data_IF_913576907714
#
_entry.id   IF_913576907714
#
_cell.length_a   1.000
_cell.length_b   1.000
_cell.length_c   1.000
_cell.angle_alpha   90.00
_cell.angle_beta   90.00
_cell.angle_gamma   90.00
#
_symmetry.space_group_name_H-M   'P 1'
#
loop_
_entity.id
_entity.type
_entity.pdbx_description
1 polymer ?
#
# COMPACT_ATOMS: atom_id res chain seq x y z
N UNK A 1 29.02 -42.98 20.64
CA UNK A 1 29.60 -42.11 19.96
C UNK A 1 29.17 -41.57 18.35
N UNK A 2 28.28 -40.86 18.16
CA UNK A 2 27.34 -40.54 17.05
C UNK A 2 27.51 -39.08 17.00
N UNK A 3 28.52 -38.52 15.72
CA UNK A 3 28.61 -37.20 15.48
C UNK A 3 27.14 -36.84 15.07
N UNK A 4 27.00 -35.67 15.19
CA UNK A 4 25.94 -34.45 14.48
C UNK A 4 26.49 -33.61 13.84
N UNK A 5 25.68 -33.71 12.42
CA UNK A 5 26.07 -32.94 11.84
C UNK A 5 25.01 -31.23 12.10
N UNK A 6 25.86 -30.22 12.43
CA UNK A 6 24.83 -29.32 12.33
C UNK A 6 24.90 -28.64 11.17
N UNK A 7 23.73 -28.26 10.53
CA UNK A 7 23.32 -27.22 9.24
C UNK A 7 23.51 -25.98 9.43
N UNK A 8 24.01 -25.02 8.80
CA UNK A 8 23.74 -23.79 8.83
C UNK A 8 22.55 -23.18 8.74
N UNK A 9 22.19 -22.57 9.86
CA UNK A 9 21.19 -21.12 9.83
C UNK A 9 21.12 -20.25 8.87
N UNK A 10 20.36 -20.01 8.04
CA UNK A 10 20.92 -19.13 6.60
C UNK A 10 20.47 -17.54 7.34
N UNK A 11 21.12 -17.23 7.05
CA UNK A 11 21.16 -15.53 7.28
C UNK A 11 20.70 -14.64 6.12
N UNK A 12 19.82 -14.05 6.80
CA UNK A 12 18.92 -12.80 6.05
C UNK A 12 19.01 -12.03 4.90
N UNK A 13 19.14 -12.05 3.55
CA UNK A 13 19.61 -10.92 3.06
C UNK A 13 18.18 -10.57 2.56
N UNK A 14 18.12 -9.37 3.56
CA UNK A 14 16.98 -8.15 3.11
C UNK A 14 17.71 -6.85 2.53
N UNK A 15 17.42 -6.54 1.49
CA UNK A 15 17.53 -5.56 1.14
C UNK A 15 17.51 -3.99 1.63
N UNK A 16 18.06 -3.64 2.73
CA UNK A 16 17.83 -2.84 3.53
C UNK A 16 17.71 -1.19 2.56
N UNK A 17 16.73 -0.44 2.54
CA UNK A 17 17.06 0.83 1.94
C UNK A 17 17.23 1.65 3.28
N UNK A 18 18.62 1.81 3.34
CA UNK A 18 19.37 2.36 4.35
C UNK A 18 19.94 4.00 3.95
N UNK A 19 19.23 4.84 4.59
CA UNK A 19 19.40 6.44 4.32
C UNK A 19 20.89 6.77 4.46
N UNK A 20 22.25 6.35 3.57
CA UNK A 20 23.42 6.78 4.29
C UNK A 20 23.76 7.78 2.83
N UNK A 21 23.93 8.83 3.20
CA UNK A 21 25.16 9.60 2.70
C UNK A 21 25.99 8.85 1.72
N UNK A 22 26.14 8.87 0.62
CA UNK A 22 27.27 8.60 -0.53
C UNK A 22 27.61 9.61 -1.18
N UNK A 23 29.02 9.93 -1.00
CA UNK A 23 29.82 11.51 -1.37
C UNK A 23 29.86 10.76 -3.11
N UNK A 24 29.80 11.96 -4.16
CA UNK A 24 29.99 12.01 -5.63
C UNK A 24 31.17 11.46 -5.72
N UNK A 25 31.03 10.24 -6.83
CA UNK A 25 32.74 10.68 -8.18
C UNK A 25 31.42 10.85 -9.71
N UNK A 26 31.88 11.61 -10.67
CA UNK A 26 31.55 12.07 -11.65
C UNK A 26 32.43 11.73 -12.64
N UNK A 27 31.87 10.81 -13.06
CA UNK A 27 32.31 10.58 -14.81
C UNK A 27 31.42 10.66 -16.02
N UNK A 28 31.98 11.42 -17.03
CA UNK A 28 30.65 12.02 -18.09
C UNK A 28 30.81 10.78 -19.08
N UNK A 29 29.87 10.67 -19.76
CA UNK A 29 29.75 9.64 -20.74
C UNK A 29 28.00 10.19 -21.08
N UNK A 30 28.19 11.25 -22.36
CA UNK A 30 26.49 11.73 -23.26
C UNK A 30 25.65 9.80 -23.03
N UNK A 31 24.04 10.58 -23.43
CA UNK A 31 22.80 9.15 -23.50
C UNK A 31 22.79 9.57 -24.48
N UNK A 32 22.73 8.43 -25.61
CA UNK A 32 21.68 8.19 -27.21
C UNK A 32 20.40 8.63 -26.33
N UNK A 33 19.77 9.66 -27.31
CA UNK A 33 17.99 9.71 -27.43
C UNK A 33 17.32 7.87 -27.56
N UNK A 34 16.77 7.52 -27.13
CA UNK A 34 15.45 6.38 -27.30
C UNK A 34 14.48 7.73 -27.60
N UNK A 35 13.85 7.22 -29.14
CA UNK A 35 12.55 7.35 -29.73
C UNK A 35 11.13 7.10 -28.80
N UNK A 36 10.30 8.00 -28.73
CA UNK A 36 8.74 8.56 -28.02
C UNK A 36 7.98 7.03 -28.37
N UNK A 37 7.55 6.41 -27.47
CA UNK A 37 6.20 5.86 -27.04
C UNK A 37 4.78 6.83 -26.73
N UNK A 38 3.82 6.78 -27.48
CA UNK A 38 2.63 7.66 -26.98
C UNK A 38 2.59 7.33 -26.16
N UNK A 39 1.02 8.23 -25.42
CA UNK A 39 0.70 7.65 -24.19
C UNK A 39 -0.21 7.13 -24.09
N UNK A 40 -0.45 5.71 -23.57
CA UNK A 40 -1.14 4.91 -23.15
C UNK A 40 -2.34 5.91 -21.92
N UNK A 41 -3.22 5.93 -21.92
CA UNK A 41 -3.97 7.21 -21.56
C UNK A 41 -4.49 6.41 -20.08
N UNK A 42 -4.08 7.08 -19.01
CA UNK A 42 -4.08 7.42 -17.36
C UNK A 42 -5.60 6.97 -17.34
N UNK A 43 -6.65 6.06 -17.05
CA UNK A 43 -7.78 6.69 -16.59
C UNK A 43 -8.17 6.45 -14.62
N UNK A 44 -7.93 8.13 -14.57
CA UNK A 44 -7.86 8.26 -13.32
C UNK A 44 -9.05 7.89 -12.39
N UNK A 45 -9.50 8.23 -11.10
CA UNK A 45 -10.71 8.18 -10.34
C UNK A 45 -11.73 9.27 -11.07
N UNK A 46 -12.18 8.44 -12.16
CA UNK A 46 -13.93 8.88 -12.01
C UNK A 46 -14.33 7.50 -11.28
N UNK A 47 -15.36 8.50 -10.54
CA UNK A 47 -16.65 7.06 -10.03
C UNK A 47 -17.02 6.36 -11.27
N UNK A 48 -17.31 5.19 -11.10
CA UNK A 48 -17.74 4.48 -11.64
C UNK A 48 -19.10 5.25 -12.48
N UNK A 49 -19.36 5.45 -13.42
CA UNK A 49 -19.90 6.47 -13.91
C UNK A 49 -21.25 6.40 -13.08
N UNK A 50 -21.96 7.34 -13.31
CA UNK A 50 -23.53 7.91 -12.93
C UNK A 50 -24.43 7.42 -13.43
N UNK A 51 -24.02 6.19 -14.09
CA UNK A 51 -25.03 5.57 -15.01
C UNK A 51 -24.96 3.73 -14.31
N UNK A 52 -26.03 3.85 -13.49
CA UNK A 52 -26.60 2.60 -13.10
C UNK A 52 -25.73 2.25 -11.95
N UNK A 53 -25.48 2.99 -10.87
CA UNK A 53 -26.23 2.74 -9.23
C UNK A 53 -27.33 1.75 -8.93
N UNK A 54 -27.81 0.58 -9.18
CA UNK A 54 -29.06 0.28 -8.67
C UNK A 54 -29.06 1.01 -7.40
N UNK A 55 -29.87 1.82 -7.44
CA UNK A 55 -30.79 2.48 -6.22
C UNK A 55 -31.26 0.92 -5.38
N UNK A 56 -30.52 0.54 -4.26
CA UNK A 56 -30.84 -0.56 -3.23
C UNK A 56 -31.47 -0.11 -2.88
N UNK A 57 -32.97 0.63 -2.67
CA UNK A 57 -33.21 1.38 -1.77
C UNK A 57 -34.10 0.42 -0.75
N UNK A 58 -32.65 0.02 0.24
CA UNK A 58 -33.18 -1.04 1.22
C UNK A 58 -33.56 -0.26 2.45
N UNK A 59 -34.55 0.04 2.93
CA UNK A 59 -34.85 0.37 4.34
C UNK A 59 -34.07 1.32 5.05
N UNK A 60 -34.10 2.83 5.61
CA UNK A 60 -34.08 3.31 6.53
C UNK A 60 -33.29 2.99 7.69
N UNK A 61 -31.80 2.41 7.24
CA UNK A 61 -30.52 2.16 8.36
C UNK A 61 -29.85 3.46 8.07
N UNK A 62 -30.39 4.03 9.24
CA UNK A 62 -29.49 5.33 9.66
C UNK A 62 -28.01 5.42 9.40
N UNK A 63 -28.12 6.07 8.84
CA UNK A 63 -26.25 6.53 8.21
C UNK A 63 -25.49 5.75 9.19
N UNK A 64 -24.44 5.11 9.20
CA UNK A 64 -23.26 4.79 10.49
C UNK A 64 -22.53 5.72 10.01
N UNK A 65 -21.84 5.92 11.49
CA UNK A 65 -20.93 7.27 11.75
C UNK A 65 -19.74 6.59 11.27
N UNK A 66 -19.57 7.31 9.93
CA UNK A 66 -17.61 6.87 10.00
C UNK A 66 -16.51 6.64 11.05
N UNK A 67 -15.78 5.25 11.22
CA UNK A 67 -14.85 5.10 11.96
C UNK A 67 -13.86 6.23 12.49
N UNK A 68 -13.74 7.54 11.93
CA UNK A 68 -13.57 8.69 12.15
C UNK A 68 -13.47 9.93 12.53
N UNK A 69 -15.14 9.82 13.11
CA UNK A 69 -16.00 10.72 13.72
C UNK A 69 -15.38 10.82 14.95
N UNK A 70 -14.92 11.83 15.72
CA UNK A 70 -14.74 11.93 17.08
C UNK A 70 -15.67 11.29 17.91
N UNK A 71 -15.71 10.08 18.64
CA UNK A 71 -15.91 9.33 19.50
C UNK A 71 -17.32 8.45 18.90
N UNK A 72 -16.72 8.03 17.66
CA UNK A 72 -17.57 7.22 16.85
C UNK A 72 -17.27 5.34 16.63
N UNK A 73 -15.35 5.58 17.22
CA UNK A 73 -15.20 4.52 17.47
C UNK A 73 -13.84 4.57 18.18
N UNK A 74 -13.55 3.92 19.36
CA UNK A 74 -12.76 4.03 20.06
C UNK A 74 -11.41 3.62 20.17
N UNK A 75 -11.24 2.87 18.71
CA UNK A 75 -9.96 2.17 18.70
C UNK A 75 -9.07 2.84 17.75
N UNK A 76 -7.45 3.23 18.22
CA UNK A 76 -6.70 4.20 17.33
C UNK A 76 -6.50 3.19 15.85
N UNK A 77 -5.91 4.07 14.72
CA UNK A 77 -5.58 3.61 13.42
C UNK A 77 -4.61 2.42 13.52
N UNK A 78 -3.73 1.75 15.06
CA UNK A 78 -3.17 0.83 14.71
C UNK A 78 -3.37 -0.45 15.22
N UNK A 79 -4.79 -0.24 15.54
CA UNK A 79 -5.84 -1.14 16.07
C UNK A 79 -6.49 -1.82 14.45
N UNK A 80 -6.26 -1.47 13.60
CA UNK A 80 -7.27 -1.69 12.55
C UNK A 80 -6.47 -2.80 11.72
N UNK A 81 -5.63 -3.59 12.06
CA UNK A 81 -4.98 -4.80 11.54
C UNK A 81 -5.79 -6.11 11.10
N UNK A 82 -5.14 -6.38 10.04
CA UNK A 82 -5.85 -7.62 9.37
C UNK A 82 -4.77 -8.90 9.28
N UNK A 83 -5.03 -9.98 9.74
CA UNK A 83 -4.32 -11.06 9.56
C UNK A 83 -4.00 -11.54 8.17
N UNK A 84 -3.28 -12.21 7.73
CA UNK A 84 -2.93 -12.89 6.08
C UNK A 84 -4.27 -13.78 5.85
N UNK A 85 -4.10 -14.71 6.80
CA UNK A 85 -5.75 -15.31 7.02
C UNK A 85 -6.88 -14.87 6.35
N UNK A 86 -7.34 -13.81 7.08
CA UNK A 86 -8.09 -12.79 7.20
C UNK A 86 -8.33 -12.48 5.23
N UNK A 87 -7.13 -11.94 4.52
CA UNK A 87 -6.78 -11.92 3.36
C UNK A 87 -7.04 -12.63 2.78
N UNK A 88 -6.95 -13.95 2.74
CA UNK A 88 -6.86 -15.06 2.19
C UNK A 88 -8.39 -15.47 1.77
N UNK A 89 -9.06 -14.73 2.92
CA UNK A 89 -10.85 -15.73 2.95
C UNK A 89 -11.50 -15.13 2.41
N UNK A 90 -10.87 -13.27 1.25
CA UNK A 90 -11.37 -12.43 0.44
C UNK A 90 -11.07 -12.82 -0.84
N UNK A 91 -10.11 -13.98 -0.88
CA UNK A 91 -10.02 -14.20 -2.37
C UNK A 91 -10.85 -15.85 -2.62
N UNK A 92 -11.99 -16.35 -1.19
CA UNK A 92 -12.81 -16.98 -1.29
C UNK A 92 -14.27 -16.85 -1.50
N UNK A 93 -14.55 -15.46 -1.57
CA UNK A 93 -15.51 -14.75 -1.66
C UNK A 93 -15.89 -14.94 -3.03
N UNK A 94 -16.92 -15.36 -3.61
CA UNK A 94 -17.73 -15.51 -4.71
C UNK A 94 -17.77 -14.56 -5.83
N UNK A 95 -17.51 -12.97 -5.49
CA UNK A 95 -17.53 -11.98 -6.51
C UNK A 95 -15.85 -11.73 -6.77
N UNK A 96 -15.25 -12.67 -5.87
CA UNK A 96 -13.41 -12.60 -6.19
C UNK A 96 -13.19 -13.58 -7.50
N UNK A 97 -12.17 -12.91 -8.30
CA UNK A 97 -11.08 -13.54 -9.35
C UNK A 97 -9.80 -13.33 -8.77
N UNK A 98 -8.81 -13.96 -9.52
CA UNK A 98 -7.45 -13.71 -9.41
C UNK A 98 -6.90 -12.57 -10.11
N UNK A 99 -7.41 -12.07 -10.75
CA UNK A 99 -7.75 -11.20 -11.90
C UNK A 99 -7.87 -9.70 -11.58
N UNK A 100 -8.81 -9.41 -10.54
CA UNK A 100 -8.71 -8.44 -9.80
C UNK A 100 -7.47 -7.74 -9.18
N UNK A 101 -7.97 -6.66 -9.12
CA UNK A 101 -6.79 -5.36 -8.77
C UNK A 101 -7.38 -5.19 -7.70
N UNK A 102 -6.59 -4.92 -6.16
CA UNK A 102 -7.17 -4.23 -5.20
C UNK A 102 -7.84 -3.31 -5.26
N UNK A 103 -8.43 -2.38 -6.19
CA UNK A 103 -9.13 -1.31 -6.29
C UNK A 103 -10.73 -1.97 -6.45
N UNK A 104 -10.98 -2.90 -7.20
CA UNK A 104 -11.97 -3.87 -7.91
C UNK A 104 -12.71 -4.79 -6.68
N UNK A 105 -11.54 -5.60 -5.86
CA UNK A 105 -11.88 -6.02 -4.75
C UNK A 105 -12.37 -5.34 -3.86
N UNK A 106 -11.86 -3.96 -3.35
CA UNK A 106 -12.59 -2.97 -2.72
C UNK A 106 -14.04 -2.75 -3.50
N UNK A 107 -14.19 -2.69 -4.43
CA UNK A 107 -15.57 -2.11 -4.63
C UNK A 107 -16.81 -3.47 -5.20
N UNK A 108 -15.81 -4.68 -5.27
CA UNK A 108 -16.70 -5.52 -5.59
C UNK A 108 -17.08 -6.63 -4.62
N UNK A 109 -16.14 -6.25 -3.05
CA UNK A 109 -15.78 -7.55 -1.95
C UNK A 109 -16.01 -6.39 -1.07
N UNK A 110 -15.08 -5.93 -0.74
CA UNK A 110 -14.78 -5.18 0.97
C UNK A 110 -15.86 -4.49 1.03
N UNK A 111 -16.22 -2.96 0.25
CA UNK A 111 -17.38 -2.08 0.38
C UNK A 111 -18.50 -2.70 0.54
N UNK A 112 -19.18 -3.62 -0.49
CA UNK A 112 -20.42 -4.65 -0.21
C UNK A 112 -20.10 -4.84 1.27
N UNK A 113 -19.45 -5.72 2.08
CA UNK A 113 -19.43 -6.04 2.70
C UNK A 113 -19.44 -5.23 4.26
N UNK A 114 -18.88 -4.48 4.16
CA UNK A 114 -18.83 -2.82 5.21
C UNK A 114 -19.73 -2.10 5.01
N UNK A 115 -20.71 -2.01 4.06
CA UNK A 115 -21.61 -0.69 3.80
C UNK A 115 -22.65 -0.46 5.26
N UNK A 116 -22.52 0.57 5.47
CA UNK A 116 -23.52 0.71 6.34
C UNK A 116 -22.98 0.02 7.70
N UNK A 117 -21.79 -0.49 7.93
CA UNK A 117 -21.10 -0.44 9.19
C UNK A 117 -20.15 0.61 9.91
N UNK A 118 -20.07 1.66 9.31
CA UNK A 118 -19.13 2.87 9.14
C UNK A 118 -17.75 2.22 9.97
N UNK A 119 -17.06 1.19 9.19
CA UNK A 119 -15.78 0.60 9.57
C UNK A 119 -15.34 -0.23 8.21
N UNK A 120 -13.93 -0.47 8.13
CA UNK A 120 -13.10 -0.75 7.21
C UNK A 120 -13.48 -2.54 7.92
N UNK A 121 -13.22 -3.31 6.68
CA UNK A 121 -13.47 -4.41 6.65
C UNK A 121 -12.10 -4.69 7.85
N UNK A 122 -11.38 -5.08 7.84
CA UNK A 122 -10.41 -5.23 9.33
C UNK A 122 -10.90 -5.32 10.45
N UNK A 123 -11.49 -3.94 10.87
CA UNK A 123 -11.94 -4.01 11.97
C UNK A 123 -13.42 -4.43 12.34
N UNK A 124 -14.07 -4.82 11.23
CA UNK A 124 -15.67 -5.62 10.76
C UNK A 124 -15.60 -6.60 11.36
N UNK A 125 -13.69 -7.33 10.44
CA UNK A 125 -13.53 -8.96 11.23
C UNK A 125 -12.42 -9.13 12.23
N UNK A 126 -12.26 -7.94 13.18
CA UNK A 126 -11.41 -7.96 14.13
C UNK A 126 -12.47 -6.81 15.35
N UNK A 127 -13.25 -6.80 15.83
CA UNK A 127 -14.25 -5.83 16.31
C UNK A 127 -13.47 -5.27 17.76
N UNK A 128 -12.83 -5.94 18.60
CA UNK A 128 -12.33 -5.98 19.46
C UNK A 128 -10.50 -5.13 19.20
N UNK A 129 -10.34 -4.63 18.04
CA UNK A 129 -9.07 -4.51 16.87
C UNK A 129 -8.03 -5.16 17.15
N UNK A 130 -6.77 -5.08 16.21
CA UNK A 130 -5.76 -5.62 16.00
C UNK A 130 -4.70 -4.88 15.72
N UNK A 131 -3.72 -5.02 16.66
CA UNK A 131 -2.79 -4.45 16.88
C UNK A 131 -1.60 -4.63 15.68
N UNK A 132 -1.54 -3.49 14.61
CA UNK A 132 -0.70 -3.75 13.10
C UNK A 132 0.88 -4.30 13.86
N UNK A 133 1.70 -4.97 13.16
CA UNK A 133 2.77 -4.67 13.53
C UNK A 133 3.83 -3.98 12.19
N UNK A 134 2.96 -4.54 11.18
CA UNK A 134 3.50 -3.52 9.65
C UNK A 134 2.60 -2.91 8.85
N UNK A 135 3.31 -1.75 8.61
CA UNK A 135 2.39 -0.95 7.89
C UNK A 135 2.68 -1.85 5.91
N UNK A 136 1.40 -1.43 5.21
CA UNK A 136 1.98 -2.09 4.03
C UNK A 136 1.31 -0.87 3.04
N UNK A 137 2.56 -0.39 2.45
CA UNK A 137 1.96 0.23 0.59
C UNK A 137 2.10 -0.92 -0.43
N UNK A 138 0.95 -0.53 -1.58
CA UNK A 138 0.73 -1.27 -2.72
C UNK A 138 0.35 -0.24 -3.41
N UNK A 139 0.04 -0.43 -4.16
CA UNK A 139 -0.50 0.12 -5.77
C UNK A 139 -2.11 -0.19 -5.80
N UNK A 140 -2.88 0.44 -5.96
CA UNK A 140 -4.68 0.41 -5.37
C UNK A 140 -4.58 -0.71 -7.04
N UNK A 141 -3.66 -0.73 -8.33
CA UNK A 141 -4.45 -0.78 -9.75
C UNK A 141 -3.45 -2.45 -9.59
N UNK A 142 -2.63 -2.71 -8.11
CA UNK A 142 -1.89 -4.24 -8.34
C UNK A 142 -3.22 -5.43 -8.09
N UNK A 143 -2.59 -6.22 -8.30
CA UNK A 143 -3.47 -7.85 -8.28
C UNK A 143 -3.74 -7.94 -7.21
N UNK A 144 -4.98 -8.32 -6.38
CA UNK A 144 -5.33 -8.56 -4.82
C UNK A 144 -4.67 -9.72 -4.47
N UNK A 145 -4.78 -10.75 -5.48
CA UNK A 145 -3.85 -12.28 -4.99
C UNK A 145 -2.28 -11.92 -5.11
N UNK A 146 -1.70 -11.16 -5.94
CA UNK A 146 -0.43 -10.82 -6.02
C UNK A 146 0.36 -9.89 -4.78
N UNK A 147 -0.71 -9.37 -4.44
CA UNK A 147 -0.47 -8.60 -2.94
C UNK A 147 -0.23 -9.53 -1.75
N UNK A 148 -1.83 -10.29 -1.77
CA UNK A 148 -1.11 -11.22 -0.81
C UNK A 148 -0.55 -12.31 -0.57
N UNK A 149 0.24 -12.83 -2.19
CA UNK A 149 1.29 -13.94 -2.19
C UNK A 149 2.11 -13.22 -1.74
N UNK A 150 2.65 -12.08 -1.82
CA UNK A 150 3.92 -10.79 -1.65
C UNK A 150 4.04 -10.75 0.07
N UNK A 151 2.57 -10.44 0.27
CA UNK A 151 2.51 -10.60 2.20
C UNK A 151 3.38 -11.69 2.60
N UNK A 152 2.74 -13.25 2.08
CA UNK A 152 3.03 -14.31 2.32
C UNK A 152 4.38 -14.95 2.24
N UNK A 153 4.87 -13.97 1.00
CA UNK A 153 6.61 -14.53 1.27
C UNK A 153 7.20 -13.74 1.92
N UNK A 154 6.68 -12.74 1.76
CA UNK A 154 7.32 -11.28 2.84
C UNK A 154 8.50 -11.74 4.47
N UNK A 155 8.44 -12.89 4.87
CA UNK A 155 8.35 -13.34 6.46
C UNK A 155 8.35 -12.47 7.43
N UNK A 156 7.05 -11.70 7.41
CA UNK A 156 6.38 -10.89 8.27
C UNK A 156 5.09 -11.28 8.34
N UNK A 157 4.76 -11.80 9.59
CA UNK A 157 3.54 -12.54 10.44
C UNK A 157 2.26 -11.55 10.35
N UNK A 158 2.57 -10.22 10.17
CA UNK A 158 1.28 -9.41 10.32
C UNK A 158 1.09 -9.67 12.18
N UNK A 159 -0.19 -9.05 12.43
CA UNK A 159 -0.80 -8.14 11.67
C UNK A 159 -0.72 -6.74 10.88
N UNK A 160 -1.07 -6.70 9.95
CA UNK A 160 -0.82 -5.57 8.60
C UNK A 160 -2.25 -4.90 8.28
N UNK A 161 -1.15 -3.71 8.52
CA UNK A 161 -1.97 -2.49 8.47
C UNK A 161 -2.32 -2.51 6.92
N UNK A 162 -3.06 -2.60 5.85
CA UNK A 162 -3.23 -2.71 4.90
C UNK A 162 -4.50 -1.57 4.52
N UNK A 163 -4.21 -0.50 3.75
CA UNK A 163 -5.59 1.07 3.43
C UNK A 163 -6.86 0.50 3.18
N UNK A 164 -6.46 -0.65 1.75
CA UNK A 164 -7.66 -1.02 1.42
C UNK A 164 -8.68 -1.34 2.11
N UNK A 165 -8.15 -2.49 3.58
CA UNK A 165 -9.19 -3.16 4.54
C UNK A 165 -9.15 -2.22 5.31
N UNK A 166 -8.11 -1.60 6.35
CA UNK A 166 -8.13 -0.75 7.42
C UNK A 166 -9.05 0.54 7.25
N UNK A 167 -9.45 0.94 6.10
CA UNK A 167 -9.78 2.43 6.41
C UNK A 167 -11.16 1.84 5.80
N UNK A 168 -12.83 2.74 6.52
CA UNK A 168 -14.05 2.48 5.77
C UNK A 168 -14.26 3.03 4.26
N UNK A 169 -14.30 2.78 3.37
CA UNK A 169 -14.11 2.87 1.92
C UNK A 169 -15.62 3.55 1.25
N UNK A 170 -16.12 4.73 2.20
CA UNK A 170 -17.06 5.45 1.73
C UNK A 170 -16.59 7.18 1.33
N UNK A 171 -17.66 7.34 -0.02
CA UNK A 171 -16.99 8.75 -0.23
C UNK A 171 -16.74 9.81 0.79
N UNK A 172 -17.98 10.25 1.83
CA UNK A 172 -17.29 10.84 2.82
C UNK A 172 -15.90 10.56 3.92
N UNK A 173 -15.84 9.17 3.60
CA UNK A 173 -15.05 8.61 4.80
C UNK A 173 -13.51 9.32 3.87
N UNK A 174 -13.58 9.07 2.38
CA UNK A 174 -12.11 9.13 1.83
C UNK A 174 -11.89 10.91 1.84
N UNK A 175 -12.69 11.67 1.32
CA UNK A 175 -12.62 13.23 1.68
C UNK A 175 -12.16 13.56 3.05
N UNK A 176 -12.75 12.78 4.21
CA UNK A 176 -12.10 13.39 5.33
C UNK A 176 -10.59 12.80 5.46
N UNK A 177 -10.47 11.34 5.20
CA UNK A 177 -9.11 10.93 5.09
C UNK A 177 -8.14 11.88 4.64
N UNK A 178 -8.16 12.30 3.34
CA UNK A 178 -7.92 13.62 2.14
C UNK A 178 -7.62 14.80 2.88
N UNK A 179 -8.32 14.90 4.18
CA UNK A 179 -8.39 16.32 4.33
C UNK A 179 -6.89 16.47 5.32
N UNK A 180 -6.46 14.95 6.04
CA UNK A 180 -5.51 15.40 6.72
C UNK A 180 -4.34 13.85 6.45
N UNK A 181 -4.39 13.72 5.48
CA UNK A 181 -3.76 12.05 4.58
C UNK A 181 -2.83 11.64 5.49
N UNK A 182 -1.95 12.37 5.89
CA UNK A 182 -0.76 11.75 6.71
C UNK A 182 -0.71 11.34 8.66
N UNK A 183 -1.90 12.09 8.80
CA UNK A 183 -2.38 11.89 10.53
C UNK A 183 -2.46 10.39 10.68
N UNK A 184 -3.53 10.23 10.15
CA UNK A 184 -3.90 8.78 10.38
C UNK A 184 -2.29 7.74 9.91
N UNK A 185 -1.91 8.11 8.73
CA UNK A 185 -0.47 6.97 8.53
C UNK A 185 0.49 7.38 9.44
N UNK A 186 0.90 8.37 10.34
CA UNK A 186 1.71 8.80 10.97
C UNK A 186 1.30 7.84 12.84
N UNK A 187 0.15 7.86 12.79
CA UNK A 187 -0.52 7.13 14.41
C UNK A 187 -0.15 5.73 14.20
N UNK A 188 -0.32 5.31 12.41
CA UNK A 188 -0.28 3.73 12.27
C UNK A 188 1.58 3.42 12.20
N UNK A 189 2.30 4.19 11.74
CA UNK A 189 4.15 4.59 11.88
C UNK A 189 4.62 4.50 13.30
N UNK A 190 3.71 5.32 14.04
CA UNK A 190 4.58 5.13 15.81
C UNK A 190 4.02 3.91 16.41
N UNK A 191 3.06 3.33 15.72
CA UNK A 191 3.18 1.85 16.75
C UNK A 191 3.50 0.69 15.28
N UNK A 192 4.57 1.02 14.62
CA UNK A 192 4.82 -0.33 13.31
C UNK A 192 6.49 -0.43 13.41
N UNK A 193 7.20 -1.15 14.00
CA UNK A 193 8.93 -1.04 13.37
C UNK A 193 9.05 -0.56 12.40
N UNK A 194 8.20 -1.19 11.44
CA UNK A 194 8.48 -1.45 10.09
C UNK A 194 7.54 -0.97 8.87
N UNK A 195 7.53 -0.81 7.43
CA UNK A 195 6.38 -0.27 6.58
C UNK A 195 6.80 -1.59 5.49
N UNK A 196 6.18 -2.32 4.68
CA UNK A 196 6.20 -3.25 4.03
C UNK A 196 5.67 -2.30 2.36
N UNK A 197 6.62 -2.02 1.24
CA UNK A 197 6.75 -1.45 0.31
C UNK A 197 6.45 -2.72 -0.97
N UNK A 198 5.30 -2.84 -1.53
CA UNK A 198 4.90 -3.98 -2.02
C UNK A 198 4.95 -3.51 -3.94
N UNK A 199 5.82 -4.21 -4.21
CA UNK A 199 6.45 -4.13 -6.10
C UNK A 199 5.29 -4.59 -6.62
N UNK A 200 5.06 -4.34 -7.98
CA UNK A 200 4.32 -5.05 -8.73
C UNK A 200 4.74 -4.96 -10.32
N UNK A 201 4.85 -6.05 -10.84
CA UNK A 201 5.26 -5.86 -12.12
C UNK A 201 4.67 -4.84 -13.20
N UNK A 202 3.03 -4.40 -12.83
CA UNK A 202 1.90 -3.88 -14.04
C UNK A 202 1.75 -2.50 -13.34
N UNK A 203 2.36 -2.23 -12.14
CA UNK A 203 2.07 -0.65 -11.68
C UNK A 203 3.21 -0.56 -10.96
N UNK A 204 4.03 0.83 -11.26
CA UNK A 204 5.15 1.36 -10.33
C UNK A 204 4.41 1.82 -9.08
N UNK A 205 4.51 1.59 -8.09
CA UNK A 205 4.20 2.16 -6.45
C UNK A 205 4.90 3.70 -6.57
N UNK A 206 5.86 4.00 -7.05
CA UNK A 206 6.27 5.25 -6.90
C UNK A 206 6.08 6.02 -7.84
N UNK A 207 5.12 5.73 -8.72
CA UNK A 207 4.37 6.98 -9.49
C UNK A 207 3.22 6.86 -8.97
N UNK A 208 2.45 6.89 -7.63
CA UNK A 208 1.42 6.87 -7.43
C UNK A 208 2.00 7.61 -6.05
N UNK A 209 1.22 8.53 -5.97
CA UNK A 209 1.45 9.87 -4.97
C UNK A 209 1.00 9.59 -3.19
N UNK A 210 -0.14 8.52 -3.60
CA UNK A 210 -0.44 8.11 -2.21
C UNK A 210 0.75 7.13 -1.36
N UNK A 211 1.67 6.29 -2.61
CA UNK A 211 1.89 5.31 -1.75
C UNK A 211 3.53 6.02 -1.80
N UNK A 212 3.89 7.12 -2.28
CA UNK A 212 4.69 7.50 -2.13
C UNK A 212 4.84 8.78 -0.52
N UNK A 213 3.64 9.61 -0.48
CA UNK A 213 3.11 10.24 0.90
C UNK A 213 3.60 9.01 2.32
N UNK A 214 3.03 7.72 2.11
CA UNK A 214 3.29 6.60 2.86
C UNK A 214 4.92 6.70 3.06
N UNK A 215 5.76 5.83 2.14
CA UNK A 215 6.96 5.87 2.60
C UNK A 215 7.51 7.28 3.14
N UNK A 216 7.88 8.32 2.18
CA UNK A 216 7.79 9.69 2.75
C UNK A 216 7.79 9.70 4.26
N UNK A 217 6.73 9.18 5.23
CA UNK A 217 6.32 9.54 6.57
C UNK A 217 6.95 8.50 6.99
N UNK A 218 7.01 7.17 6.10
CA UNK A 218 8.30 6.26 7.26
C UNK A 218 9.45 6.33 7.47
N UNK A 219 9.97 7.03 6.60
CA UNK A 219 11.12 7.39 6.54
C UNK A 219 11.56 9.21 7.30
N UNK A 220 10.72 10.00 7.14
CA UNK A 220 10.46 11.04 8.49
C UNK A 220 10.41 10.54 9.51
N UNK A 221 10.05 9.70 9.85
CA UNK A 221 9.85 8.92 11.59
C UNK A 221 11.11 8.07 11.26
N UNK A 222 11.49 7.85 10.70
CA UNK A 222 12.69 6.44 11.23
C UNK A 222 12.45 5.15 11.00
N UNK A 223 11.41 5.04 10.39
CA UNK A 223 10.50 3.14 10.37
C UNK A 223 11.14 2.82 9.02
N UNK A 224 12.00 1.33 9.28
CA UNK A 224 12.30 0.73 8.39
C UNK A 224 11.47 0.40 7.28
N UNK A 225 11.61 0.79 6.31
CA UNK A 225 10.89 0.58 4.63
C UNK A 225 11.67 -0.45 4.08
N UNK A 226 11.02 -1.34 3.85
CA UNK A 226 11.49 -2.83 3.84
C UNK A 226 10.61 -2.95 2.26
N UNK A 227 11.23 -4.06 1.18
CA UNK A 227 10.74 -4.04 0.22
C UNK A 227 10.23 -5.73 -0.32
N UNK A 228 8.66 -5.83 -0.53
CA UNK A 228 8.59 -7.43 -1.21
C UNK A 228 7.69 -7.47 -2.05
N UNK A 229 7.85 -8.69 -2.63
CA UNK A 229 7.10 -8.43 -4.08
C UNK A 229 6.87 -10.07 -4.43
N UNK A 230 5.94 -10.03 -5.49
CA UNK A 230 5.22 -11.77 -5.44
C UNK A 230 6.38 -12.85 -6.11
N UNK A 231 6.61 -13.75 -5.49
CA UNK A 231 7.44 -15.00 -5.84
C UNK A 231 7.23 -15.82 -7.68
N UNK A 232 7.95 -15.25 -8.06
CA UNK A 232 7.25 -15.88 -9.77
C UNK A 232 8.39 -17.63 -9.47
N UNK A 233 7.16 -18.36 -9.69
CA UNK A 233 7.26 -19.47 -9.92
C UNK A 233 7.40 -20.75 -8.11
N UNK A 234 7.82 -21.93 -8.91
CA UNK A 234 7.95 -22.87 -7.50
C UNK A 234 8.80 -22.83 -7.18
N UNK A 235 10.20 -22.65 -7.87
CA UNK A 235 11.62 -22.03 -7.20
C UNK A 235 12.32 -20.43 -6.79
N UNK A 236 11.41 -19.47 -6.97
CA UNK A 236 11.88 -18.37 -6.66
C UNK A 236 11.24 -17.47 -6.01
N UNK A 237 11.94 -18.03 -4.16
CA UNK A 237 11.96 -17.96 -3.44
C UNK A 237 12.07 -16.73 -3.15
N UNK A 238 13.52 -15.94 -3.95
CA UNK A 238 14.19 -15.02 -3.55
C UNK A 238 14.61 -14.28 -5.20
N UNK A 239 14.31 -14.94 -6.18
CA UNK A 239 14.75 -13.75 -7.71
C UNK A 239 13.66 -12.77 -8.01
N UNK A 240 14.00 -11.63 -7.53
CA UNK A 240 13.64 -10.75 -7.99
C UNK A 240 13.38 -10.60 -9.22
N UNK A 241 11.99 -10.18 -10.22
CA UNK A 241 11.82 -10.25 -11.28
C UNK A 241 13.22 -9.45 -11.84
N UNK A 242 13.80 -9.73 -13.36
CA UNK A 242 14.65 -8.77 -14.18
C UNK A 242 13.47 -7.13 -14.08
N UNK A 243 12.19 -7.49 -14.18
CA UNK A 243 11.22 -6.32 -14.57
C UNK A 243 11.25 -5.61 -13.11
N UNK A 244 11.58 -6.12 -11.88
CA UNK A 244 11.44 -5.77 -10.75
C UNK A 244 13.12 -4.86 -10.37
N UNK A 245 14.06 -5.48 -11.05
CA UNK A 245 15.54 -5.19 -10.74
C UNK A 245 15.52 -3.83 -11.95
N UNK A 246 15.06 -3.53 -13.14
CA UNK A 246 14.90 -3.00 -13.86
C UNK A 246 13.97 -1.93 -13.43
N UNK A 247 13.10 -2.20 -12.69
CA UNK A 247 11.90 -1.05 -12.38
C UNK A 247 12.91 0.30 -10.96
N UNK A 248 13.92 -0.82 -9.83
CA UNK A 248 14.50 -0.48 -8.91
C UNK A 248 16.05 0.44 -10.06
N UNK A 249 16.16 0.47 -11.01
CA UNK A 249 17.46 0.69 -11.24
C UNK A 249 17.11 1.84 -11.88
N UNK A 250 15.74 2.26 -12.21
CA UNK A 250 15.59 3.57 -13.05
C UNK A 250 15.37 4.68 -11.89
N UNK A 251 15.64 5.90 -12.61
CA UNK A 251 15.69 7.02 -11.69
C UNK A 251 14.36 7.38 -11.42
N UNK A 252 13.65 7.60 -10.03
CA UNK A 252 12.31 7.70 -9.31
C UNK A 252 12.11 9.11 -9.58
N UNK A 253 11.76 9.96 -10.23
CA UNK A 253 11.09 10.99 -10.05
C UNK A 253 9.78 11.38 -9.24
N UNK A 254 9.78 10.75 -8.06
CA UNK A 254 8.98 10.73 -7.40
C UNK A 254 7.91 12.18 -7.06
N UNK A 255 8.27 13.47 -8.15
CA UNK A 255 7.82 14.38 -8.02
C UNK A 255 6.53 14.11 -9.24
N UNK A 256 6.93 13.28 -9.85
CA UNK A 256 6.24 12.52 -11.31
C UNK A 256 4.48 11.96 -11.32
N UNK A 257 5.03 11.63 -9.67
CA UNK A 257 3.71 10.80 -9.26
C UNK A 257 2.31 11.60 -9.28
N UNK A 258 1.42 10.77 -9.36
CA UNK A 258 0.03 11.63 -9.59
C UNK A 258 -0.63 10.64 -8.63
N UNK A 259 -1.95 11.17 -8.30
CA UNK A 259 -3.03 10.68 -8.09
C UNK A 259 -4.68 11.19 -8.71
N UNK A 260 -5.15 10.38 -9.04
CA UNK A 260 -6.40 10.37 -9.90
C UNK A 260 -7.31 12.15 -10.03
N UNK A 261 -7.51 12.65 -8.11
CA UNK A 261 -7.68 14.16 -8.11
C UNK A 261 -7.09 15.12 -8.17
N UNK A 262 -7.17 16.48 -8.77
CA UNK A 262 -6.15 17.13 -8.27
C UNK A 262 -6.22 17.92 -7.31
N UNK A 263 -7.76 17.53 -6.40
CA UNK A 263 -7.28 18.37 -5.07
C UNK A 263 -6.05 17.45 -4.46
N UNK A 264 -6.54 16.41 -4.19
CA UNK A 264 -5.98 15.43 -3.41
C UNK A 264 -4.34 15.27 -3.51
N UNK A 265 -4.06 15.92 -4.96
CA UNK A 265 -3.11 15.79 -5.11
C UNK A 265 -2.68 16.96 -4.60
N UNK A 266 -2.41 18.06 -4.50
CA UNK A 266 -2.69 19.15 -4.05
C UNK A 266 -2.39 18.90 -2.39
N UNK A 267 -3.26 18.26 -2.12
CA UNK A 267 -3.27 17.87 -0.37
C UNK A 267 -2.23 17.18 -0.19
N UNK A 268 -1.57 16.04 -0.84
CA UNK A 268 -0.59 15.07 -0.53
C UNK A 268 0.75 15.60 -0.78
N UNK A 269 0.64 16.60 -2.18
CA UNK A 269 1.77 17.52 -2.04
C UNK A 269 2.54 18.07 -0.94
N UNK A 270 1.64 18.87 -1.00
CA UNK A 270 1.93 19.68 0.44
C UNK A 270 2.15 18.48 1.78
N UNK A 271 1.68 17.86 1.98
CA UNK A 271 1.86 17.16 3.07
C UNK A 271 3.23 16.16 2.91
N UNK A 272 3.59 16.11 1.96
CA UNK A 272 5.10 16.07 1.60
C UNK A 272 6.46 16.32 1.39
N UNK A 273 5.61 17.64 1.11
CA UNK A 273 6.63 19.19 0.94
C UNK A 273 6.65 19.58 2.34
N UNK A 274 5.80 19.00 3.21
CA UNK A 274 6.21 19.98 4.58
C UNK A 274 7.04 18.76 5.79
N UNK A 275 7.54 17.25 5.08
CA UNK A 275 8.19 16.36 5.91
C UNK A 275 9.92 17.02 5.83
N UNK A 276 10.97 16.51 6.63
CA UNK A 276 12.27 16.98 6.85
C UNK A 276 12.69 16.13 5.08
N UNK A 277 13.38 16.89 4.86
CA UNK A 277 14.15 16.09 3.23
C UNK A 277 12.90 16.23 1.75
N UNK A 278 11.40 16.03 2.19
CA UNK A 278 10.61 16.04 1.28
C UNK A 278 10.87 15.26 -0.23
N UNK A 279 10.71 15.22 -1.14
CA UNK A 279 11.18 14.29 -2.00
C UNK A 279 11.96 13.63 -2.12
N UNK A 280 13.13 14.51 -1.58
CA UNK A 280 14.74 14.19 -2.01
C UNK A 280 15.03 12.92 -0.96
N UNK A 281 14.05 12.68 -0.02
CA UNK A 281 14.31 11.37 0.81
C UNK A 281 13.80 9.73 0.83
N UNK A 282 13.14 10.13 -1.09
CA UNK A 282 12.24 8.90 -1.10
C UNK A 282 12.94 8.80 -3.12
N UNK A 283 13.66 9.83 -3.73
CA UNK A 283 13.69 10.19 -4.72
C UNK A 283 15.18 9.16 -4.92
N UNK A 284 15.48 8.34 -5.66
CA UNK A 284 16.48 7.75 -5.55
C UNK A 284 17.31 7.71 -6.50
N UNK A 285 18.58 7.93 -6.37
CA UNK A 285 19.74 8.54 -7.67
C UNK A 285 20.34 6.96 -7.86
#
# INVERSE_FOLDING_TARGET
VLQGVSSPSPERALCRVSSARVLRQVSSSQPMSPQILGPLALQGWTSPGKSQMLQCSVFGVGSATPQFRAGAYKLPPNMWGIQLTQLSEIESHSMFSPGLSSREVVSKVIWPETSGSGVGYALLKNSAGLQSRTMVSHAWDMSFADLNAALGSSGEQGPYWVAATALYQSEDNIRQILSEPLRFIRQVLEHTPSMLCVLATRCNVYERLWCLAEMATAVSMNVEVRVTSKPKGLKAAWSLDDGILKLCSTDVDSRSARCAEQSDEQALRRAIEALEGSYATIDRQ
#
